data_IF_403456832268
#
_entry.id   IF_403456832268
#
_cell.length_a   1.000
_cell.length_b   1.000
_cell.length_c   1.000
_cell.angle_alpha   90.00
_cell.angle_beta   90.00
_cell.angle_gamma   90.00
#
_symmetry.space_group_name_H-M   'P 1'
#
loop_
_entity.id
_entity.type
_entity.pdbx_description
1 polymer ?
#
# COMPACT_ATOMS: atom_id res chain seq x y z
N UNK A 1 21.59 11.47 28.59
CA UNK A 1 21.28 12.08 26.74
C UNK A 1 21.33 10.58 26.08
N UNK A 2 22.11 9.70 25.74
CA UNK A 2 21.59 8.22 25.34
C UNK A 2 20.36 7.49 25.30
N UNK A 3 19.45 7.66 26.67
CA UNK A 3 18.37 6.52 27.06
C UNK A 3 17.63 7.49 26.26
N UNK A 4 17.19 8.82 26.01
CA UNK A 4 16.10 9.77 25.26
C UNK A 4 16.41 9.28 24.08
N UNK A 5 17.93 9.70 23.31
CA UNK A 5 18.00 9.63 22.18
C UNK A 5 17.45 8.01 21.52
N UNK A 6 17.93 6.67 22.30
CA UNK A 6 17.23 5.41 21.23
C UNK A 6 15.60 5.31 22.08
N UNK A 7 15.23 6.15 22.82
CA UNK A 7 14.02 6.00 23.18
C UNK A 7 13.02 6.72 22.22
N UNK A 8 13.57 7.60 21.28
CA UNK A 8 13.39 8.47 20.49
C UNK A 8 13.24 8.29 18.60
N UNK A 9 14.33 7.05 18.59
CA UNK A 9 14.46 6.05 17.87
C UNK A 9 13.76 4.94 17.48
N UNK A 10 13.44 4.50 19.27
CA UNK A 10 12.74 3.44 19.22
C UNK A 10 10.87 3.72 18.39
N UNK A 11 11.05 4.79 19.21
CA UNK A 11 9.33 5.29 18.90
C UNK A 11 8.82 5.71 17.47
N UNK A 12 10.35 6.58 16.80
CA UNK A 12 10.15 6.59 15.02
C UNK A 12 9.67 5.22 14.38
N UNK A 13 10.61 4.09 15.22
CA UNK A 13 10.53 2.67 14.42
C UNK A 13 9.07 2.19 14.70
N UNK A 14 8.64 2.39 16.01
CA UNK A 14 7.30 1.94 15.92
C UNK A 14 5.61 2.37 15.63
N UNK A 15 6.06 4.00 15.55
CA UNK A 15 5.18 4.75 14.46
C UNK A 15 5.12 4.15 13.28
N UNK A 16 6.46 4.17 12.50
CA UNK A 16 6.46 4.26 11.09
C UNK A 16 6.56 3.39 10.31
N UNK A 17 6.66 1.79 11.35
CA UNK A 17 6.38 0.84 11.01
C UNK A 17 4.47 0.26 10.75
N UNK A 18 3.94 1.27 11.71
CA UNK A 18 2.36 1.27 11.38
C UNK A 18 1.91 2.19 10.33
N UNK A 19 2.66 3.08 10.11
CA UNK A 19 2.48 4.03 8.79
C UNK A 19 2.60 3.33 7.47
N UNK A 20 3.96 2.49 7.86
CA UNK A 20 4.00 1.61 6.47
C UNK A 20 3.87 0.56 6.16
N UNK A 21 2.79 -0.25 7.72
CA UNK A 21 2.02 -1.37 7.05
C UNK A 21 0.66 -1.11 6.98
N UNK A 22 0.59 0.17 6.38
CA UNK A 22 -0.91 0.47 5.43
C UNK A 22 -0.85 -0.18 4.04
N UNK A 23 -0.84 -1.85 3.91
CA UNK A 23 -1.79 -2.18 3.12
C UNK A 23 -2.91 -1.99 2.84
N UNK A 24 -3.15 -0.93 2.49
CA UNK A 24 -4.90 -0.91 2.01
C UNK A 24 -4.31 -1.57 1.04
N UNK A 25 -5.46 -3.02 0.88
CA UNK A 25 -5.58 -3.20 -0.05
C UNK A 25 -6.85 -1.75 -1.30
N UNK A 26 -5.40 -1.40 -1.16
CA UNK A 26 -5.95 0.17 -2.28
C UNK A 26 -6.95 0.02 -3.56
N UNK A 27 -8.03 -0.67 -3.54
CA UNK A 27 -8.84 -0.95 -4.50
C UNK A 27 -9.32 1.20 -4.85
N UNK A 28 -9.14 1.71 -5.61
CA UNK A 28 -9.34 2.83 -5.72
C UNK A 28 -11.19 3.02 -5.08
N UNK A 29 -11.64 3.51 -4.29
CA UNK A 29 -12.54 4.06 -3.76
C UNK A 29 -13.58 4.35 -4.67
N UNK A 30 -14.42 3.69 -5.48
CA UNK A 30 -15.61 3.88 -6.54
C UNK A 30 -16.51 5.21 -5.54
N UNK A 31 -16.80 5.93 -6.30
CA UNK A 31 -17.42 6.96 -6.07
C UNK A 31 -19.48 6.33 -5.98
N UNK A 32 -19.91 6.34 -4.93
CA UNK A 32 -21.22 5.93 -4.61
C UNK A 32 -21.82 5.96 -5.36
N UNK A 33 -21.91 7.21 -6.02
CA UNK A 33 -23.25 7.38 -7.69
C UNK A 33 -23.09 6.46 -8.98
N UNK A 34 -21.76 6.38 -8.56
CA UNK A 34 -21.15 4.92 -9.64
C UNK A 34 -20.96 4.04 -9.38
N UNK A 35 -21.19 3.67 -7.91
CA UNK A 35 -21.10 2.59 -7.53
C UNK A 35 -23.00 1.51 -7.59
N UNK A 36 -23.72 2.55 -7.39
CA UNK A 36 -25.37 2.40 -7.50
C UNK A 36 -25.62 2.41 -8.66
N UNK A 37 -24.76 2.81 -10.05
CA UNK A 37 -25.54 2.14 -11.15
C UNK A 37 -24.45 0.71 -12.15
N UNK A 38 -23.20 0.93 -11.50
CA UNK A 38 -22.35 -0.34 -11.82
C UNK A 38 -22.64 -1.91 -11.35
N UNK A 39 -23.19 -1.57 -9.91
CA UNK A 39 -23.73 -2.60 -9.07
C UNK A 39 -24.85 -3.16 -9.56
N UNK A 40 -26.16 -2.94 -9.57
CA UNK A 40 -27.26 -3.68 -10.04
C UNK A 40 -27.23 -3.73 -11.15
N UNK A 41 -26.42 -3.30 -12.48
CA UNK A 41 -26.35 -3.46 -13.55
C UNK A 41 -25.33 -4.76 -13.67
N UNK A 42 -24.19 -5.01 -13.05
CA UNK A 42 -23.88 -6.35 -13.09
C UNK A 42 -24.67 -7.49 -12.67
N UNK A 43 -25.33 -7.22 -11.88
CA UNK A 43 -26.30 -8.16 -10.83
C UNK A 43 -27.20 -8.63 -11.57
N UNK A 44 -27.57 -7.87 -12.78
CA UNK A 44 -29.08 -7.93 -13.52
C UNK A 44 -28.28 -8.64 -14.67
N UNK A 45 -27.43 -7.96 -15.39
CA UNK A 45 -26.27 -9.15 -16.55
C UNK A 45 -25.87 -10.73 -15.90
N UNK A 46 -25.28 -10.63 -14.66
CA UNK A 46 -25.68 -11.86 -14.29
C UNK A 46 -26.58 -12.77 -14.01
N UNK A 47 -27.78 -12.24 -13.84
CA UNK A 47 -29.06 -12.56 -13.81
C UNK A 47 -29.49 -13.20 -15.66
N UNK A 48 -28.83 -12.58 -16.40
CA UNK A 48 -29.15 -12.84 -17.70
C UNK A 48 -30.54 -12.42 -17.93
N UNK A 49 -31.08 -10.82 -16.96
CA UNK A 49 -32.03 -9.63 -17.48
C UNK A 49 -31.13 -8.79 -17.93
N UNK A 50 -31.21 -9.13 -19.35
CA UNK A 50 -31.09 -7.64 -20.58
C UNK A 50 -31.99 -6.08 -20.02
N UNK A 51 -33.64 -6.57 -19.74
CA UNK A 51 -33.90 -5.60 -19.79
C UNK A 51 -33.87 -4.58 -18.40
N UNK A 52 -33.47 -5.20 -17.40
CA UNK A 52 -33.06 -4.80 -16.33
C UNK A 52 -31.40 -3.81 -16.12
N UNK A 53 -30.72 -4.87 -16.97
CA UNK A 53 -29.39 -4.30 -17.05
C UNK A 53 -29.24 -2.69 -18.11
N UNK A 54 -30.11 -2.93 -18.94
CA UNK A 54 -30.41 -1.90 -19.92
C UNK A 54 -30.75 -0.08 -19.56
N UNK A 55 -31.90 -0.20 -18.41
CA UNK A 55 -32.12 0.75 -17.28
C UNK A 55 -30.78 1.56 -16.77
N UNK A 56 -29.61 1.02 -16.98
CA UNK A 56 -28.47 1.49 -16.47
C UNK A 56 -27.42 2.23 -17.75
N UNK A 57 -27.87 1.67 -18.56
CA UNK A 57 -27.13 1.86 -19.73
C UNK A 57 -27.09 3.66 -20.72
N UNK A 58 -26.61 4.00 -21.16
CA UNK A 58 -26.76 5.18 -21.79
C UNK A 58 -27.41 5.18 -23.09
N UNK A 59 -28.42 5.86 -23.51
CA UNK A 59 -29.14 5.70 -24.87
C UNK A 59 -28.41 5.46 -25.48
N UNK A 60 -27.65 5.67 -26.21
CA UNK A 60 -26.57 5.92 -26.96
C UNK A 60 -26.13 4.55 -27.59
N UNK A 61 -25.57 3.95 -26.37
CA UNK A 61 -25.42 2.72 -26.15
C UNK A 61 -26.32 1.64 -25.75
N UNK A 62 -27.22 1.48 -25.92
CA UNK A 62 -28.22 0.19 -25.91
C UNK A 62 -28.30 -0.66 -27.08
N UNK A 63 -28.21 -0.08 -28.03
CA UNK A 63 -28.26 -1.01 -29.27
C UNK A 63 -26.85 -1.86 -29.03
N UNK A 64 -25.56 -1.38 -28.86
CA UNK A 64 -24.50 -2.28 -28.91
C UNK A 64 -24.40 -3.08 -27.42
N UNK A 65 -24.51 -2.66 -26.42
CA UNK A 65 -24.66 -3.26 -25.56
C UNK A 65 -26.02 -4.81 -25.27
N UNK A 66 -27.04 -4.64 -26.25
CA UNK A 66 -27.62 -5.69 -26.57
C UNK A 66 -27.40 -6.68 -27.49
N UNK A 67 -26.26 -6.47 -28.19
CA UNK A 67 -25.47 -7.21 -29.20
C UNK A 67 -24.49 -8.01 -28.73
N UNK A 68 -23.72 -7.34 -28.13
CA UNK A 68 -22.82 -8.45 -27.15
C UNK A 68 -23.24 -8.96 -25.49
N UNK A 69 -24.98 -8.65 -25.07
CA UNK A 69 -25.27 -8.78 -23.47
C UNK A 69 -24.84 -10.47 -23.83
N UNK A 70 -25.69 -11.27 -24.31
CA UNK A 70 -25.42 -13.08 -24.27
C UNK A 70 -24.29 -13.41 -23.85
N UNK A 71 -23.25 -12.80 -24.65
CA UNK A 71 -21.73 -13.44 -24.83
C UNK A 71 -21.44 -13.17 -23.47
N UNK A 72 -21.32 -11.55 -23.19
CA UNK A 72 -20.65 -11.34 -21.81
C UNK A 72 -21.56 -11.52 -20.58
N UNK A 73 -22.57 -11.84 -20.68
CA UNK A 73 -23.69 -12.09 -19.26
C UNK A 73 -23.05 -13.34 -19.19
N UNK A 74 -23.04 -14.73 -20.15
CA UNK A 74 -22.44 -15.59 -20.05
C UNK A 74 -21.20 -15.78 -19.12
N UNK A 75 -19.95 -14.94 -19.95
CA UNK A 75 -18.65 -14.83 -19.60
C UNK A 75 -19.08 -14.21 -17.48
N UNK A 76 -19.79 -13.47 -17.26
CA UNK A 76 -20.07 -12.92 -15.91
C UNK A 76 -20.89 -14.01 -14.57
N UNK A 77 -21.70 -15.25 -15.69
CA UNK A 77 -22.12 -15.62 -14.88
C UNK A 77 -21.17 -16.63 -14.32
N UNK A 78 -20.51 -16.89 -15.33
CA UNK A 78 -19.37 -18.07 -14.68
C UNK A 78 -17.97 -17.50 -14.04
N UNK A 79 -17.95 -16.53 -14.05
CA UNK A 79 -16.96 -15.33 -13.06
C UNK A 79 -17.43 -15.09 -11.52
N UNK A 80 -15.86 -15.07 -11.15
CA UNK A 80 -15.99 -14.76 -9.56
C UNK A 80 -16.89 -13.28 -9.10
N UNK A 81 -17.20 -12.79 -8.27
CA UNK A 81 -17.36 -11.84 -8.30
C UNK A 81 -16.25 -10.31 -8.36
N UNK A 82 -16.48 -9.76 -9.12
CA UNK A 82 -15.13 -9.30 -10.19
C UNK A 82 -15.24 -7.96 -9.07
N UNK A 83 -13.93 -7.27 -8.56
CA UNK A 83 -13.41 -6.46 -7.75
C UNK A 83 -12.84 -4.77 -8.33
N UNK A 84 -13.19 -3.43 -7.85
CA UNK A 84 -12.61 -2.56 -8.72
C UNK A 84 -10.89 -2.74 -8.65
N UNK A 85 -10.23 -2.28 -9.71
CA UNK A 85 -8.95 -2.47 -9.89
C UNK A 85 -8.37 -1.22 -10.42
N UNK A 86 -9.00 -0.76 -11.31
CA UNK A 86 -8.62 0.74 -11.82
C UNK A 86 -9.90 1.75 -11.27
N UNK A 87 -9.47 3.00 -11.35
CA UNK A 87 -10.29 4.14 -11.28
C UNK A 87 -9.64 4.79 -12.24
N UNK A 88 -10.41 5.72 -13.60
CA UNK A 88 -9.38 6.71 -14.42
C UNK A 88 -11.18 7.85 -14.27
N UNK A 89 -10.17 8.68 -14.32
CA UNK A 89 -11.38 9.91 -14.61
C UNK A 89 -11.31 10.74 -15.95
N UNK A 90 -12.08 10.40 -16.85
CA UNK A 90 -11.59 10.70 -18.42
C UNK A 90 -13.21 11.93 -18.45
N UNK A 91 -12.53 12.88 -18.74
CA UNK A 91 -13.55 14.48 -18.97
C UNK A 91 -14.72 14.14 -17.77
N UNK A 92 -15.71 14.68 -18.49
CA UNK A 92 -16.99 13.89 -17.68
C UNK A 92 -17.28 12.71 -17.24
N UNK A 93 -16.54 11.84 -17.02
CA UNK A 93 -16.93 10.33 -17.10
C UNK A 93 -15.74 9.80 -16.38
N UNK A 94 -16.02 8.06 -15.53
CA UNK A 94 -15.00 7.91 -15.00
C UNK A 94 -14.86 6.28 -15.66
N UNK A 95 -13.56 5.77 -16.21
CA UNK A 95 -13.34 4.50 -16.38
C UNK A 95 -12.73 3.99 -15.29
N UNK A 96 -13.32 2.42 -15.27
CA UNK A 96 -13.43 1.60 -14.36
C UNK A 96 -13.14 0.28 -14.88
N UNK A 97 -11.83 -0.49 -14.33
CA UNK A 97 -11.45 -1.99 -14.60
C UNK A 97 -12.24 -2.24 -13.58
N UNK A 98 -12.64 -3.75 -13.57
CA UNK A 98 -12.83 -4.52 -12.60
C UNK A 98 -12.21 -6.11 -12.86
N UNK A 99 -11.49 -6.53 -11.59
CA UNK A 99 -11.06 -7.83 -12.12
C UNK A 99 -11.33 -8.41 -11.22
N UNK A 100 -11.11 -9.79 -11.59
CA UNK A 100 -11.04 -11.02 -10.66
C UNK A 100 -10.38 -12.03 -11.07
N UNK A 101 -9.68 -12.92 -10.12
CA UNK A 101 -9.22 -13.90 -10.77
C UNK A 101 -9.78 -15.38 -10.31
N UNK A 102 -9.84 -16.56 -11.26
CA UNK A 102 -10.55 -17.82 -11.30
C UNK A 102 -9.71 -18.62 -11.72
N UNK A 103 -9.49 -19.27 -10.57
CA UNK A 103 -8.19 -20.66 -11.33
C UNK A 103 -7.32 -20.00 -11.35
N UNK A 104 -6.53 -20.20 -12.64
CA UNK A 104 -5.52 -19.42 -13.43
C UNK A 104 -5.80 -18.75 -14.42
N UNK A 105 -7.40 -18.52 -14.39
CA UNK A 105 -7.43 -17.50 -15.89
C UNK A 105 -7.86 -16.07 -15.24
N UNK A 106 -8.06 -14.95 -14.99
CA UNK A 106 -8.46 -13.62 -15.08
C UNK A 106 -9.44 -13.23 -15.66
N UNK A 107 -10.84 -13.10 -15.11
CA UNK A 107 -11.96 -11.97 -15.63
C UNK A 107 -11.77 -10.70 -15.60
N UNK A 108 -11.23 -9.99 -16.54
CA UNK A 108 -11.49 -8.56 -16.71
C UNK A 108 -12.71 -7.43 -17.31
N UNK A 109 -13.32 -6.97 -16.53
CA UNK A 109 -14.30 -6.19 -16.96
C UNK A 109 -13.78 -4.56 -17.05
N UNK A 110 -14.38 -4.00 -18.30
CA UNK A 110 -14.05 -2.60 -18.66
C UNK A 110 -15.66 -1.69 -18.29
N UNK A 111 -15.66 -0.84 -17.82
CA UNK A 111 -16.85 -0.09 -17.55
C UNK A 111 -16.21 1.43 -17.87
N UNK A 112 -17.07 2.08 -18.73
CA UNK A 112 -17.36 3.42 -18.68
C UNK A 112 -18.38 4.42 -18.31
N UNK A 113 -18.51 5.13 -17.19
CA UNK A 113 -19.73 5.82 -16.66
C UNK A 113 -19.34 6.63 -16.97
N UNK A 114 -20.67 7.53 -17.43
CA UNK A 114 -20.92 8.83 -17.91
C UNK A 114 -21.69 9.85 -17.36
N UNK A 115 -21.83 10.72 -17.10
CA UNK A 115 -23.26 11.58 -16.78
C UNK A 115 -24.22 12.11 -18.20
N UNK A 116 -25.21 11.49 -17.82
CA UNK A 116 -26.17 11.59 -18.72
C UNK A 116 -27.54 12.68 -18.65
N UNK A 117 -27.75 13.71 -19.12
CA UNK A 117 -28.67 14.73 -17.85
C UNK A 117 -28.37 14.96 -16.54
N UNK A 118 -27.18 14.75 -16.09
CA UNK A 118 -26.94 14.65 -14.34
C UNK A 118 -26.95 13.56 -14.14
N UNK A 119 -27.30 12.03 -14.79
CA UNK A 119 -27.73 10.91 -14.22
C UNK A 119 -26.59 10.06 -14.51
N UNK A 120 -25.75 9.42 -13.85
CA UNK A 120 -24.46 8.21 -13.98
C UNK A 120 -24.98 7.23 -14.59
N UNK A 121 -24.78 7.11 -16.18
CA UNK A 121 -25.36 5.98 -17.02
C UNK A 121 -24.10 4.73 -17.75
N UNK A 122 -24.20 3.92 -17.80
CA UNK A 122 -23.13 3.28 -18.35
C UNK A 122 -22.89 3.44 -20.36
N UNK A 123 -21.93 4.02 -20.27
CA UNK A 123 -21.74 3.99 -21.66
C UNK A 123 -20.97 3.27 -23.00
N UNK A 124 -20.14 2.53 -22.02
CA UNK A 124 -19.13 1.15 -22.26
C UNK A 124 -19.11 0.52 -21.40
N UNK A 125 -19.31 -0.95 -21.93
CA UNK A 125 -18.98 -2.04 -21.15
C UNK A 125 -18.73 -3.35 -21.56
N UNK A 126 -17.09 -3.93 -21.37
CA UNK A 126 -16.89 -5.36 -21.86
C UNK A 126 -16.35 -6.45 -20.97
N UNK A 127 -16.63 -7.37 -21.64
CA UNK A 127 -15.99 -8.54 -19.96
C UNK A 127 -14.71 -9.18 -20.92
N UNK A 128 -13.64 -8.81 -20.96
CA UNK A 128 -12.45 -10.30 -21.19
C UNK A 128 -11.81 -11.34 -20.49
N UNK A 129 -11.85 -12.43 -20.83
CA UNK A 129 -11.04 -13.50 -19.89
C UNK A 129 -9.79 -13.78 -20.32
N UNK A 130 -8.78 -13.60 -19.72
CA UNK A 130 -7.62 -13.66 -20.05
C UNK A 130 -6.71 -14.25 -19.16
N UNK A 131 -5.48 -15.51 -19.71
CA UNK A 131 -4.83 -16.11 -18.85
C UNK A 131 -3.42 -15.18 -17.85
N UNK A 132 -3.09 -14.43 -18.45
CA UNK A 132 -2.63 -13.38 -17.41
C UNK A 132 -2.82 -12.39 -16.82
N UNK A 133 -2.73 -12.19 -15.55
CA UNK A 133 -3.33 -11.33 -14.67
C UNK A 133 -3.18 -9.60 -15.80
N UNK A 134 -4.22 -8.86 -15.43
CA UNK A 134 -4.15 -7.36 -15.89
C UNK A 134 -2.89 -6.84 -15.59
N UNK A 135 -1.87 -6.43 -16.43
CA UNK A 135 -0.38 -5.65 -16.43
C UNK A 135 -1.11 -4.55 -15.09
N UNK A 136 -1.85 -3.99 -14.99
CA UNK A 136 -1.87 -3.13 -13.94
C UNK A 136 -2.31 -3.81 -12.47
N UNK A 137 -2.86 -5.23 -12.72
CA UNK A 137 -2.81 -6.07 -10.92
C UNK A 137 -1.47 -6.79 -10.91
N UNK A 138 -0.98 -6.82 -11.71
CA UNK A 138 0.89 -7.63 -11.91
C UNK A 138 1.28 -6.24 -11.32
N UNK A 139 1.56 -5.29 -12.09
CA UNK A 139 2.15 -3.75 -11.36
C UNK A 139 2.17 -3.51 -9.95
N UNK A 140 0.62 -3.29 -9.48
CA UNK A 140 -0.23 -3.48 -7.93
C UNK A 140 0.49 -4.07 -7.07
N UNK A 141 0.70 -5.36 -7.59
CA UNK A 141 1.18 -6.42 -6.64
C UNK A 141 2.60 -6.57 -6.55
N UNK A 142 3.86 -6.00 -7.72
CA UNK A 142 5.19 -6.37 -7.89
C UNK A 142 4.91 -4.52 -6.67
N UNK A 143 4.72 -3.81 -7.21
CA UNK A 143 5.45 -2.76 -6.68
C UNK A 143 5.10 -2.53 -4.71
N UNK A 144 3.87 -3.22 -4.16
CA UNK A 144 4.00 -3.56 -3.00
C UNK A 144 4.55 -4.32 -2.80
N UNK A 145 5.26 -5.88 -3.35
CA UNK A 145 6.53 -6.38 -3.11
C UNK A 145 7.62 -6.06 -3.00
N UNK A 146 8.45 -5.01 -3.99
CA UNK A 146 9.15 -3.85 -3.76
C UNK A 146 9.33 -3.02 -2.79
N UNK A 147 7.83 -2.58 -2.27
CA UNK A 147 8.44 -1.57 -1.25
C UNK A 147 8.33 -2.53 -0.15
N UNK A 148 8.01 -3.45 0.40
CA UNK A 148 7.69 -4.79 1.32
C UNK A 148 9.70 -4.58 1.41
N UNK A 149 10.05 -4.99 0.42
CA UNK A 149 11.42 -5.61 0.34
C UNK A 149 12.43 -4.27 0.39
N UNK A 150 12.14 -3.05 0.10
CA UNK A 150 12.70 -1.79 -0.05
C UNK A 150 13.14 -1.33 1.41
N UNK A 151 11.19 -1.89 2.62
CA UNK A 151 11.26 -1.19 3.55
C UNK A 151 12.37 -1.70 4.63
N UNK A 152 12.32 -3.42 3.94
CA UNK A 152 12.53 -4.55 5.02
C UNK A 152 14.29 -4.28 4.66
N UNK A 153 14.92 -3.52 3.66
CA UNK A 153 16.58 -3.05 3.65
C UNK A 153 16.63 -1.82 4.78
N UNK A 154 15.47 -1.01 4.23
CA UNK A 154 15.89 0.20 5.20
C UNK A 154 16.04 -0.14 7.06
N UNK A 155 14.97 -1.30 6.88
CA UNK A 155 15.33 -1.80 8.34
C UNK A 155 16.92 -2.14 8.75
N UNK A 156 17.32 -3.36 8.04
CA UNK A 156 18.06 -3.71 8.32
C UNK A 156 19.57 -2.70 8.07
N UNK A 157 19.61 -1.57 7.08
CA UNK A 157 20.45 -0.72 7.04
C UNK A 157 20.53 -0.12 8.68
N UNK A 158 19.01 0.54 9.19
CA UNK A 158 19.29 1.27 10.27
C UNK A 158 19.75 0.27 11.62
N UNK A 159 19.47 -0.41 11.70
CA UNK A 159 19.94 -1.77 13.06
C UNK A 159 21.28 -1.78 12.28
N UNK A 160 22.03 -2.21 11.13
CA UNK A 160 23.43 -2.21 11.32
C UNK A 160 23.73 -0.77 11.47
N UNK A 161 23.23 0.50 11.18
CA UNK A 161 24.18 1.67 11.62
C UNK A 161 24.06 1.88 12.77
N UNK A 162 22.47 1.37 13.70
CA UNK A 162 22.58 1.90 15.15
C UNK A 162 23.72 0.54 15.65
N UNK A 163 24.00 -0.49 15.39
CA UNK A 163 25.50 -1.30 15.87
C UNK A 163 26.59 -1.00 15.88
N UNK A 164 26.92 -0.31 14.71
CA UNK A 164 28.18 0.48 14.27
C UNK A 164 28.34 1.70 15.46
N UNK A 165 27.33 2.25 15.46
CA UNK A 165 27.56 3.69 16.67
C UNK A 165 27.47 2.78 18.08
N UNK A 166 27.06 2.00 18.56
CA UNK A 166 27.15 1.06 19.27
C UNK A 166 28.40 0.93 20.12
N UNK A 167 29.21 0.15 18.70
CA UNK A 167 30.23 -0.10 18.67
C UNK A 167 31.45 0.67 18.98
N UNK A 168 31.25 1.80 17.80
CA UNK A 168 32.01 3.48 18.42
C UNK A 168 31.92 4.20 19.51
N UNK A 169 30.97 4.43 20.25
CA UNK A 169 30.97 4.16 21.41
C UNK A 169 31.63 3.48 22.57
N UNK A 170 31.46 2.31 22.51
CA UNK A 170 31.69 1.35 23.20
C UNK A 170 33.65 1.09 23.18
N UNK A 171 34.11 1.74 21.85
CA UNK A 171 35.14 1.63 21.59
C UNK A 171 36.39 3.00 21.76
N UNK A 172 35.41 3.78 21.59
CA UNK A 172 36.06 4.84 22.22
C UNK A 172 36.92 4.98 23.47
N UNK A 173 38.18 4.94 23.18
CA UNK A 173 38.87 4.76 24.43
C UNK A 173 38.65 6.02 25.38
N UNK A 174 38.47 6.17 26.20
CA UNK A 174 38.63 6.97 27.68
C UNK A 174 39.54 7.34 27.30
N UNK A 175 40.29 8.34 26.35
CA UNK A 175 41.19 9.39 26.67
C UNK A 175 41.55 9.61 28.24
N UNK A 176 42.19 9.14 28.75
CA UNK A 176 42.51 9.37 30.25
C UNK A 176 43.08 10.45 29.84
N UNK A 177 42.47 11.90 30.39
CA UNK A 177 43.60 13.58 30.51
C UNK A 177 43.83 12.97 31.94
N UNK A 178 45.28 12.90 32.14
CA UNK A 178 46.37 12.65 33.03
C UNK A 178 46.03 13.30 34.08
N UNK A 179 45.34 12.84 35.45
CA UNK A 179 45.11 13.27 36.42
C UNK A 179 46.21 14.69 36.72
N UNK A 180 45.80 15.68 36.87
CA UNK A 180 46.47 16.86 37.54
C UNK A 180 46.38 16.66 38.95
N UNK A 181 47.42 15.15 39.47
CA UNK A 181 47.76 15.24 41.00
C UNK A 181 48.62 16.51 41.17
N UNK A 182 47.54 17.36 42.02
CA UNK A 182 48.01 18.70 42.88
C UNK A 182 49.51 18.00 43.50
N UNK A 183 50.15 18.14 43.68
CA UNK A 183 51.45 17.82 44.21
C UNK A 183 51.12 18.78 45.71
N UNK A 184 50.45 18.46 46.97
CA UNK A 184 50.72 18.63 47.86
C UNK A 184 51.85 18.15 49.01
N UNK A 185 52.33 18.95 48.96
CA UNK A 185 53.87 18.94 49.36
C UNK A 185 53.28 18.97 51.50
N UNK A 186 53.19 17.84 51.67
CA UNK A 186 52.84 17.60 53.28
C UNK A 186 54.21 16.65 53.61
N UNK A 187 55.39 18.02 54.10
CA UNK A 187 56.34 17.63 55.39
C UNK A 187 55.94 17.15 56.29
N UNK A 188 56.02 15.67 56.51
CA UNK A 188 56.32 15.45 58.40
C UNK A 188 57.57 15.17 58.41
N UNK A 189 57.74 15.57 59.73
CA UNK A 189 59.05 15.97 60.57
C UNK A 189 58.85 14.47 61.15
N UNK A 190 59.31 13.24 61.05
CA UNK A 190 59.68 12.35 62.48
C UNK A 190 61.41 12.30 62.77
N UNK A 191 61.66 13.15 63.98
CA UNK A 191 62.78 12.78 64.89
C UNK A 191 62.33 11.92 65.48
N UNK A 192 63.28 10.86 65.58
CA UNK A 192 63.81 9.69 66.16
C UNK A 192 64.63 9.54 67.40
N UNK A 193 63.66 9.80 68.78
CA UNK A 193 64.71 9.40 70.36
C UNK A 193 64.73 8.32 70.59
N UNK A 194 65.55 7.62 70.94
CA UNK A 194 65.81 6.55 72.03
C UNK A 194 67.09 6.32 71.98
N UNK A 195 67.81 6.54 73.19
CA UNK A 195 68.93 5.61 74.14
C UNK A 195 69.73 5.00 73.55
N UNK A 196 70.78 5.11 74.23
CA UNK A 196 72.29 4.89 74.30
C UNK A 196 73.27 5.54 75.12
#
# INVERSE_FOLDING_TARGET
MSRIFLLFIMSIAAFGLSACNRSTNARPPVPEEITAVVKPSYEAVRRGDQKAAEKYVAPGFIDDSRVQFAEMSQLLKNAPRLAPAIQQHQGSGAYLTFAAQHGKIWVTSEVRVVRYRNKPMIEYWDVTTTDKAPEIVGHTQDMKRYTSYALMAVAFAALAGLALLIWVVRNRTHIIAPEATIETRRVAATVRNREG
#
